data_IF_237241914452
#
_entry.id   IF_237241914452
#
_cell.length_a   1.000
_cell.length_b   1.000
_cell.length_c   1.000
_cell.angle_alpha   90.00
_cell.angle_beta   90.00
_cell.angle_gamma   90.00
#
_symmetry.space_group_name_H-M   'P 1'
#
loop_
_entity.id
_entity.type
_entity.pdbx_description
1 polymer ?
#
# COMPACT_ATOMS: atom_id res chain seq x y z
N UNK A 1 11.69 11.21 -3.42
CA UNK A 1 13.15 11.44 -3.46
C UNK A 1 13.95 10.58 -4.16
N UNK A 2 14.60 10.91 -5.31
CA UNK A 2 15.32 10.59 -6.49
C UNK A 2 16.69 9.43 -6.09
N UNK A 3 16.68 8.44 -7.06
CA UNK A 3 17.74 7.64 -6.34
C UNK A 3 18.70 7.07 -7.50
N UNK A 4 19.83 7.06 -7.35
CA UNK A 4 20.43 6.58 -7.94
C UNK A 4 20.65 4.58 -7.79
N UNK A 5 20.26 3.69 -8.46
CA UNK A 5 20.74 2.23 -8.04
C UNK A 5 22.09 2.06 -9.19
N UNK A 6 22.54 1.24 -8.13
CA UNK A 6 24.33 1.05 -8.97
C UNK A 6 23.91 -0.77 -9.01
N UNK A 7 23.91 -1.15 -10.17
CA UNK A 7 23.82 -2.80 -10.53
C UNK A 7 25.05 -3.42 -10.81
N UNK A 8 25.76 -3.61 -9.34
CA UNK A 8 27.13 -4.21 -9.89
C UNK A 8 27.56 -5.80 -9.54
N UNK A 9 27.98 -6.24 -10.66
CA UNK A 9 28.42 -7.43 -11.29
C UNK A 9 28.97 -8.00 -10.33
N UNK A 10 28.48 -9.45 -9.57
CA UNK A 10 29.14 -10.02 -8.34
C UNK A 10 29.28 -11.20 -8.57
N UNK A 11 29.97 -12.76 -8.47
CA UNK A 11 29.92 -13.84 -8.07
C UNK A 11 29.54 -14.33 -7.24
N UNK A 12 28.77 -14.86 -6.80
CA UNK A 12 27.77 -15.53 -5.56
C UNK A 12 28.89 -15.41 -4.52
N UNK A 13 30.42 -15.82 -4.22
CA UNK A 13 31.00 -15.90 -3.56
C UNK A 13 31.62 -14.16 -2.74
N UNK A 14 31.31 -13.47 -3.87
CA UNK A 14 31.71 -12.16 -3.70
C UNK A 14 30.56 -11.38 -3.07
N UNK A 15 29.26 -11.61 -3.09
CA UNK A 15 27.91 -10.65 -3.05
C UNK A 15 28.09 -10.15 -1.96
N UNK A 16 28.04 -11.21 -0.50
CA UNK A 16 28.07 -10.50 1.01
C UNK A 16 29.59 -9.84 1.02
N UNK A 17 30.61 -10.27 0.64
CA UNK A 17 31.65 -9.22 0.51
C UNK A 17 31.93 -7.77 0.21
N UNK A 18 31.25 -7.75 -0.97
CA UNK A 18 31.24 -7.03 -1.78
C UNK A 18 29.67 -5.96 -0.79
N UNK A 19 28.81 -6.29 -0.57
CA UNK A 19 27.95 -6.01 0.36
C UNK A 19 28.51 -5.21 1.76
N UNK A 20 29.69 -6.39 2.33
CA UNK A 20 30.03 -5.72 3.28
C UNK A 20 30.96 -4.44 3.12
N UNK A 21 31.53 -3.90 2.25
CA UNK A 21 32.32 -3.10 2.00
C UNK A 21 31.05 -1.77 1.57
N UNK A 22 30.16 -2.11 0.45
CA UNK A 22 29.15 -1.09 0.21
C UNK A 22 28.65 -0.16 1.51
N UNK A 23 28.43 -1.39 2.71
CA UNK A 23 27.67 -0.95 3.97
C UNK A 23 28.15 0.29 4.52
N UNK A 24 29.60 0.35 4.44
CA UNK A 24 30.42 1.61 4.83
C UNK A 24 30.16 2.75 3.97
N UNK A 25 29.77 2.65 3.01
CA UNK A 25 28.60 4.04 1.99
C UNK A 25 27.64 4.49 1.91
N UNK A 26 27.17 5.61 2.07
CA UNK A 26 25.72 6.22 2.48
C UNK A 26 24.78 5.78 1.54
N UNK A 27 25.13 4.06 1.25
CA UNK A 27 23.54 3.59 0.38
C UNK A 27 22.90 3.10 1.74
N UNK A 28 20.93 3.24 0.99
CA UNK A 28 19.97 3.15 1.67
C UNK A 28 19.60 1.95 1.76
N UNK A 29 19.83 1.02 1.22
CA UNK A 29 19.27 -0.02 0.83
C UNK A 29 20.23 -1.61 -0.44
N UNK A 30 20.50 -1.93 -0.13
CA UNK A 30 20.85 -3.17 -0.92
C UNK A 30 19.64 -4.76 -1.44
N UNK A 31 19.52 -4.66 -2.63
CA UNK A 31 18.56 -6.11 -3.07
C UNK A 31 20.03 -7.03 -3.92
N UNK A 32 19.57 -8.18 -3.47
CA UNK A 32 20.67 -9.10 -4.86
C UNK A 32 19.83 -9.61 -5.96
N UNK A 33 20.59 -9.54 -6.41
CA UNK A 33 20.27 -10.00 -8.19
C UNK A 33 20.83 -11.00 -8.50
N UNK A 34 20.27 -11.52 -9.39
CA UNK A 34 20.76 -13.22 -10.21
C UNK A 34 22.45 -13.07 -9.99
N UNK A 35 22.49 -12.03 -10.94
CA UNK A 35 24.25 -11.67 -11.05
C UNK A 35 24.98 -11.12 -10.17
N UNK A 36 24.72 -10.77 -9.02
CA UNK A 36 25.25 -9.38 -8.34
C UNK A 36 23.99 -8.77 -7.57
N UNK A 37 24.46 -7.56 -7.17
CA UNK A 37 23.40 -6.95 -5.99
C UNK A 37 23.36 -5.55 -6.58
N UNK A 38 22.24 -4.56 -6.46
CA UNK A 38 21.63 -3.61 -6.71
C UNK A 38 21.48 -2.91 -5.25
N UNK A 39 22.25 -1.50 -5.16
CA UNK A 39 22.57 -0.67 -3.92
C UNK A 39 22.21 0.70 -4.93
N UNK A 40 21.46 0.91 -3.72
CA UNK A 40 20.07 2.04 -3.88
C UNK A 40 21.16 3.26 -3.11
N UNK A 41 21.34 4.50 -3.65
CA UNK A 41 21.99 5.67 -3.03
C UNK A 41 20.96 6.92 -3.13
N UNK A 42 20.86 7.46 -2.33
CA UNK A 42 19.53 8.75 -2.24
C UNK A 42 20.82 9.44 -3.38
N UNK A 43 20.01 10.51 -4.55
CA UNK A 43 20.28 11.26 -5.17
C UNK A 43 21.31 12.54 -4.65
N UNK A 44 20.72 13.01 -3.50
CA UNK A 44 21.58 14.30 -2.25
C UNK A 44 22.64 13.75 -1.66
N UNK A 45 22.67 12.09 -1.31
CA UNK A 45 23.86 11.47 -1.12
C UNK A 45 24.85 11.55 -2.04
N UNK A 46 24.68 11.30 -3.43
CA UNK A 46 25.64 11.22 -4.17
C UNK A 46 26.68 12.58 -4.50
N UNK A 47 28.29 11.71 -4.61
CA UNK A 47 29.16 12.79 -4.91
C UNK A 47 30.40 12.09 -4.87
N UNK A 48 31.59 12.96 -5.39
CA UNK A 48 33.09 12.07 -5.80
C UNK A 48 33.59 11.30 -5.12
N UNK A 49 33.52 11.46 -3.87
CA UNK A 49 34.03 11.24 -2.53
C UNK A 49 33.39 9.42 -2.76
N UNK A 50 32.28 8.99 -2.74
CA UNK A 50 31.41 7.44 -2.97
C UNK A 50 31.49 7.60 -4.36
N UNK A 51 31.84 8.09 -5.50
CA UNK A 51 32.06 7.36 -6.60
C UNK A 51 33.21 6.65 -6.62
N UNK A 52 34.33 7.64 -5.81
CA UNK A 52 35.90 7.45 -5.97
C UNK A 52 35.79 5.83 -5.05
N UNK A 53 35.43 6.14 -3.89
CA UNK A 53 35.18 4.40 -2.59
C UNK A 53 34.86 3.72 -3.75
N UNK A 54 33.79 3.29 -4.24
CA UNK A 54 32.88 2.56 -5.03
C UNK A 54 33.41 2.13 -6.16
N UNK A 55 34.65 2.73 -6.35
CA UNK A 55 35.66 2.40 -7.64
C UNK A 55 36.62 1.74 -7.51
N UNK A 56 37.42 2.25 -5.95
CA UNK A 56 38.77 1.42 -5.34
C UNK A 56 37.91 0.02 -4.55
N UNK A 57 36.26 -0.03 -4.21
CA UNK A 57 36.35 -1.67 -3.92
C UNK A 57 36.04 -2.26 -4.94
N UNK A 58 35.31 -1.77 -6.07
CA UNK A 58 34.80 -2.21 -7.59
C UNK A 58 36.79 -3.20 -8.02
N UNK A 59 37.21 -2.24 -8.04
CA UNK A 59 38.67 -2.79 -8.75
C UNK A 59 39.33 -3.90 -7.56
N UNK A 60 39.29 -3.49 -6.43
CA UNK A 60 40.12 -4.27 -5.48
C UNK A 60 39.29 -5.89 -5.37
N UNK A 61 38.07 -6.13 -5.84
CA UNK A 61 36.89 -7.30 -6.01
C UNK A 61 37.18 -7.42 -7.37
N UNK A 62 37.63 -7.14 -8.22
CA UNK A 62 37.60 -7.32 -10.09
C UNK A 62 35.71 -7.48 -10.61
N UNK A 63 35.20 -6.30 -9.95
CA UNK A 63 33.51 -6.57 -10.18
C UNK A 63 33.55 -5.30 -11.13
N UNK A 64 32.48 -5.45 -11.80
CA UNK A 64 31.78 -3.98 -12.73
C UNK A 64 30.79 -4.30 -12.36
N UNK A 65 30.38 -2.99 -12.32
CA UNK A 65 29.13 -2.13 -12.15
C UNK A 65 28.51 -0.81 -12.93
N UNK A 66 27.29 -0.78 -13.37
CA UNK A 66 26.62 0.61 -14.08
C UNK A 66 25.19 1.26 -13.60
N UNK A 67 25.68 2.56 -13.42
CA UNK A 67 24.73 3.51 -12.42
C UNK A 67 23.49 3.77 -13.57
N UNK A 68 22.37 3.93 -12.96
CA UNK A 68 21.35 3.71 -13.72
C UNK A 68 19.88 5.11 -12.36
N UNK A 69 19.87 6.17 -13.40
CA UNK A 69 18.47 6.99 -12.23
C UNK A 69 17.59 6.40 -12.02
N UNK A 70 16.82 5.98 -10.75
CA UNK A 70 15.61 6.13 -10.27
C UNK A 70 14.83 7.28 -9.92
N UNK A 71 14.19 7.64 -10.89
CA UNK A 71 13.23 8.87 -10.52
C UNK A 71 12.23 8.75 -9.44
N UNK A 72 12.01 9.81 -8.85
CA UNK A 72 11.35 9.27 -7.40
C UNK A 72 9.87 8.87 -8.23
N UNK A 73 9.22 7.56 -8.36
CA UNK A 73 7.75 7.43 -8.68
C UNK A 73 6.72 7.87 -7.38
N UNK A 74 5.67 8.23 -7.17
CA UNK A 74 5.03 7.98 -6.69
C UNK A 74 4.08 7.04 -6.61
N UNK A 75 4.48 6.07 -5.77
CA UNK A 75 3.97 4.62 -5.90
C UNK A 75 2.66 4.63 -5.37
N UNK A 76 2.55 5.27 -4.51
CA UNK A 76 0.72 5.58 -4.12
C UNK A 76 0.19 5.61 -4.89
N UNK A 77 0.39 6.69 -5.95
CA UNK A 77 -0.21 6.84 -7.22
C UNK A 77 -0.53 5.98 -8.26
N UNK A 78 0.14 5.63 -8.67
CA UNK A 78 0.55 3.89 -9.69
C UNK A 78 -0.25 2.93 -8.83
N UNK A 79 -0.11 2.52 -7.13
CA UNK A 79 -0.88 1.79 -6.85
C UNK A 79 -2.61 1.94 -6.67
N UNK A 80 -2.57 2.83 -6.61
CA UNK A 80 -4.42 3.78 -6.39
C UNK A 80 -4.89 3.41 -7.87
N UNK A 81 -4.07 3.92 -9.57
CA UNK A 81 -4.48 3.87 -10.54
C UNK A 81 -4.27 2.42 -11.10
N UNK A 82 -3.89 0.83 -10.29
CA UNK A 82 -4.25 -0.26 -10.62
C UNK A 82 -5.12 -1.07 -9.33
N UNK A 83 -5.81 0.15 -8.72
CA UNK A 83 -6.83 -0.75 -7.85
C UNK A 83 -7.95 -1.49 -9.10
N UNK A 84 -8.15 -2.89 -8.64
CA UNK A 84 -9.37 -3.16 -9.16
C UNK A 84 -10.75 -3.52 -8.44
N UNK A 85 -11.41 -3.29 -9.12
CA UNK A 85 -13.32 -3.61 -8.54
C UNK A 85 -12.88 -4.77 -8.16
N UNK A 86 -13.77 -4.82 -6.96
CA UNK A 86 -13.95 -6.50 -6.41
C UNK A 86 -15.71 -6.63 -5.83
N UNK A 87 -15.66 -8.02 -6.21
CA UNK A 87 -17.37 -8.37 -6.21
C UNK A 87 -17.43 -9.44 -5.73
N UNK A 88 -18.57 -9.61 -4.41
CA UNK A 88 -18.59 -10.57 -3.13
C UNK A 88 -19.81 -10.86 -4.19
N UNK A 89 -19.99 -12.04 -5.21
CA UNK A 89 -21.13 -12.29 -5.42
C UNK A 89 -22.13 -11.32 -5.85
N UNK A 90 -23.46 -11.40 -6.18
CA UNK A 90 -24.49 -10.62 -6.43
C UNK A 90 -24.70 -9.49 -5.42
N UNK A 91 -24.09 -9.57 -4.07
CA UNK A 91 -24.58 -8.63 -3.33
C UNK A 91 -23.59 -7.40 -2.51
N UNK A 92 -22.38 -7.47 -2.43
CA UNK A 92 -22.16 -6.23 -2.86
C UNK A 92 -20.38 -6.18 -3.54
N UNK A 93 -20.37 -4.86 -4.41
CA UNK A 93 -19.16 -4.17 -5.06
C UNK A 93 -18.85 -2.78 -4.20
N UNK A 94 -17.30 -3.45 -4.55
CA UNK A 94 -16.47 -2.57 -3.73
C UNK A 94 -15.46 -1.68 -5.14
N UNK A 95 -15.49 -0.76 -5.55
CA UNK A 95 -14.81 -0.19 -6.54
C UNK A 95 -14.19 1.50 -5.94
N UNK A 96 -13.14 1.93 -7.24
CA UNK A 96 -12.71 3.16 -6.89
C UNK A 96 -13.60 4.07 -7.56
N UNK A 97 -13.74 5.10 -7.44
CA UNK A 97 -14.44 6.91 -7.93
C UNK A 97 -14.15 7.00 -9.69
N UNK A 98 -12.49 6.09 -10.30
CA UNK A 98 -12.62 6.29 -11.60
C UNK A 98 -12.85 5.10 -12.20
N UNK A 99 -13.92 4.18 -11.78
CA UNK A 99 -13.92 2.58 -12.08
C UNK A 99 -15.91 3.23 -12.49
N UNK A 100 -16.27 2.35 -13.82
CA UNK A 100 -17.33 2.52 -14.13
C UNK A 100 -18.03 1.69 -12.81
N UNK A 101 -19.26 2.64 -12.68
CA UNK A 101 -20.23 1.81 -11.81
C UNK A 101 -20.76 0.33 -11.68
N UNK A 102 -21.04 -0.79 -10.65
CA UNK A 102 -20.65 -1.42 -11.24
C UNK A 102 -22.41 -2.29 -11.34
N UNK A 103 -22.89 -3.07 -11.94
CA UNK A 103 -23.70 -3.22 -12.22
C UNK A 103 -24.43 -4.21 -11.46
N UNK A 104 -25.89 -5.26 -11.37
CA UNK A 104 -26.10 -6.39 -10.36
C UNK A 104 -25.16 -6.69 -9.38
N UNK A 105 -25.62 -5.96 -8.80
CA UNK A 105 -24.73 -5.58 -6.75
C UNK A 105 -25.88 -5.13 -6.03
N UNK A 106 -26.20 -5.83 -4.92
CA UNK A 106 -26.96 -5.15 -3.83
C UNK A 106 -26.69 -3.90 -3.34
N UNK A 107 -25.61 -4.14 -3.17
CA UNK A 107 -24.85 -2.81 -2.56
C UNK A 107 -23.81 -2.55 -3.35
N UNK A 108 -23.54 -1.58 -3.66
CA UNK A 108 -22.26 -0.65 -4.38
C UNK A 108 -21.47 0.21 -2.97
N UNK A 109 -20.13 0.05 -3.17
CA UNK A 109 -19.43 0.92 -2.39
C UNK A 109 -18.07 1.51 -2.70
N UNK A 110 -17.83 2.45 -3.05
CA UNK A 110 -17.38 3.70 -3.68
C UNK A 110 -15.94 3.92 -2.60
N UNK A 111 -14.97 3.53 -2.96
CA UNK A 111 -13.69 3.75 -2.18
C UNK A 111 -12.33 4.65 -2.71
N UNK A 112 -12.04 6.01 -1.98
CA UNK A 112 -10.50 5.92 -1.95
C UNK A 112 -9.45 5.41 -1.89
N UNK A 113 -8.56 4.42 -2.80
CA UNK A 113 -7.84 3.64 -2.51
C UNK A 113 -6.93 4.63 -2.39
N UNK A 114 -6.63 4.41 -0.60
CA UNK A 114 -5.01 5.37 -0.42
C UNK A 114 -4.26 4.38 0.32
N UNK A 115 -3.51 4.73 1.24
CA UNK A 115 -2.34 4.06 1.83
C UNK A 115 -3.05 3.78 3.49
N UNK A 116 -4.57 3.12 3.09
CA UNK A 116 -5.15 2.38 4.60
C UNK A 116 -5.82 1.01 4.04
N UNK A 117 -5.28 0.00 5.14
CA UNK A 117 -5.52 -1.20 4.85
C UNK A 117 -7.09 -1.32 4.40
N UNK A 118 -7.47 -2.43 4.23
CA UNK A 118 -9.07 -3.06 4.03
C UNK A 118 -9.52 -2.79 2.70
N UNK A 119 -8.78 -2.60 1.56
CA UNK A 119 -9.37 -2.48 0.34
C UNK A 119 -9.92 -3.01 -0.12
N UNK A 120 -10.54 -3.92 0.44
CA UNK A 120 -11.33 -5.26 -0.23
C UNK A 120 -10.36 -6.47 -0.86
N UNK A 121 -8.98 -6.38 -1.23
CA UNK A 121 -8.01 -7.07 -1.83
C UNK A 121 -7.99 -8.36 -0.96
N UNK A 122 -7.95 -7.89 0.30
CA UNK A 122 -7.64 -8.71 0.98
C UNK A 122 -8.89 -9.71 1.69
N UNK A 123 -7.74 -11.24 1.80
CA UNK A 123 -9.26 -12.19 1.99
C UNK A 123 -10.14 -11.73 2.83
N UNK A 124 -9.59 -11.14 4.12
CA UNK A 124 -10.60 -11.06 6.00
C UNK A 124 -11.28 -9.85 5.12
N UNK A 125 -11.27 -9.07 4.33
CA UNK A 125 -12.48 -7.93 4.08
C UNK A 125 -13.49 -8.61 3.02
N UNK A 126 -12.67 -9.90 2.06
CA UNK A 126 -13.69 -10.48 1.17
C UNK A 126 -14.71 -10.97 2.27
N UNK A 127 -14.51 -12.22 3.41
CA UNK A 127 -14.70 -13.08 3.89
C UNK A 127 -16.34 -12.54 4.55
N UNK A 128 -15.88 -10.94 5.45
CA UNK A 128 -16.23 -10.50 6.26
C UNK A 128 -17.82 -9.74 5.64
N UNK A 129 -17.06 -9.23 3.98
CA UNK A 129 -18.24 -8.81 3.24
C UNK A 129 -19.57 -10.34 2.97
N UNK A 130 -19.10 -11.24 2.60
CA UNK A 130 -19.32 -12.51 2.93
C UNK A 130 -20.61 -12.87 3.33
N UNK A 131 -19.75 -12.77 4.96
CA UNK A 131 -20.26 -12.95 6.11
C UNK A 131 -22.14 -12.08 6.38
N UNK A 132 -21.75 -11.07 6.03
CA UNK A 132 -22.82 -9.71 6.44
C UNK A 132 -24.05 -10.39 5.01
N UNK A 133 -23.65 -10.75 4.39
CA UNK A 133 -24.60 -11.35 3.24
C UNK A 133 -25.84 -12.23 3.79
N UNK A 134 -25.23 -12.87 5.11
CA UNK A 134 -26.36 -13.42 5.81
C UNK A 134 -27.08 -13.06 6.92
N UNK A 135 -26.72 -11.85 7.09
CA UNK A 135 -27.19 -10.99 8.80
C UNK A 135 -28.43 -9.78 8.34
N UNK A 136 -28.89 -9.46 9.47
CA UNK A 136 -29.96 -8.18 8.96
C UNK A 136 -29.13 -7.58 9.94
N UNK A 137 -28.89 -6.08 9.47
CA UNK A 137 -28.04 -4.82 10.27
C UNK A 137 -29.25 -3.84 10.64
N UNK A 138 -30.65 -4.21 10.21
CA UNK A 138 -31.68 -3.01 10.28
C UNK A 138 -31.48 -2.61 11.77
N UNK A 139 -31.63 -1.61 11.96
CA UNK A 139 -31.60 -0.71 13.04
C UNK A 139 -30.25 -1.22 14.69
N UNK A 140 -29.54 -2.24 13.88
CA UNK A 140 -28.51 -2.63 14.61
C UNK A 140 -27.52 -0.82 15.17
N UNK A 141 -26.56 -1.48 15.86
CA UNK A 141 -25.58 -0.55 16.72
C UNK A 141 -24.59 -1.92 15.95
N UNK A 142 -23.39 -1.33 15.61
CA UNK A 142 -22.10 -2.29 14.69
C UNK A 142 -21.03 -0.98 15.61
N UNK A 143 -20.08 -1.64 15.73
CA UNK A 143 -18.62 -1.52 16.00
C UNK A 143 -17.38 -1.93 14.86
N UNK A 144 -17.17 -1.19 14.17
CA UNK A 144 -16.26 -1.09 12.90
C UNK A 144 -14.77 -1.34 13.78
N UNK A 145 -14.15 -2.09 14.29
CA UNK A 145 -12.64 -1.79 15.16
C UNK A 145 -11.46 -2.08 14.18
N UNK A 146 -10.69 -1.53 14.15
CA UNK A 146 -9.62 -1.50 12.90
C UNK A 146 -10.19 -1.40 11.48
N UNK A 147 -10.66 -0.12 11.57
CA UNK A 147 -11.86 0.09 10.08
C UNK A 147 -11.14 0.09 8.87
N UNK A 148 -10.09 0.82 8.77
CA UNK A 148 -8.90 0.64 8.00
C UNK A 148 -9.55 1.87 6.85
N UNK A 149 -10.15 1.43 5.97
CA UNK A 149 -11.14 2.37 5.01
C UNK A 149 -12.27 2.44 5.13
N UNK A 150 -12.91 1.75 5.91
CA UNK A 150 -14.17 2.35 6.56
C UNK A 150 -15.11 0.82 5.78
N UNK A 151 -14.60 0.31 4.82
CA UNK A 151 -15.98 -0.87 3.89
C UNK A 151 -16.95 -1.33 4.52
N UNK A 152 -16.77 -1.94 5.87
CA UNK A 152 -17.42 -3.15 6.70
C UNK A 152 -18.58 -1.92 7.54
N UNK A 153 -18.22 -0.52 8.13
CA UNK A 153 -18.68 0.27 8.56
C UNK A 153 -19.62 0.62 7.82
N UNK A 154 -19.09 1.17 6.15
CA UNK A 154 -20.19 1.60 5.00
C UNK A 154 -21.07 0.44 4.58
N UNK A 155 -20.77 -0.54 4.53
CA UNK A 155 -22.04 -2.00 3.95
C UNK A 155 -22.73 -1.83 5.33
N UNK A 156 -22.67 -1.95 6.54
CA UNK A 156 -23.37 -1.77 7.30
C UNK A 156 -24.65 -0.66 7.84
N UNK A 157 -24.14 0.53 7.07
CA UNK A 157 -24.83 1.29 7.10
C UNK A 157 -25.72 0.97 5.98
N UNK A 158 -25.32 0.53 4.81
CA UNK A 158 -26.27 1.13 3.53
C UNK A 158 -27.01 -0.24 4.05
N UNK A 159 -26.60 -1.44 4.85
CA UNK A 159 -27.99 -2.45 5.39
C UNK A 159 -28.77 -2.03 6.33
N UNK A 160 -28.87 -0.92 6.53
CA UNK A 160 -29.99 -0.30 7.52
C UNK A 160 -29.67 0.06 9.02
N UNK A 161 -27.95 -0.58 9.44
CA UNK A 161 -27.52 -0.23 10.80
C UNK A 161 -28.06 1.14 10.88
N UNK A 162 -28.34 1.52 12.35
CA UNK A 162 -28.81 2.84 12.78
C UNK A 162 -28.10 3.54 13.43
N UNK A 163 -26.70 2.94 14.31
CA UNK A 163 -25.75 3.91 14.43
C UNK A 163 -24.73 2.88 14.53
N UNK A 164 -23.02 3.52 14.19
CA UNK A 164 -21.84 2.43 13.88
C UNK A 164 -20.58 3.63 13.98
N UNK A 165 -20.07 2.84 15.01
CA UNK A 165 -18.98 3.37 16.08
C UNK A 165 -17.40 3.30 14.92
N UNK A 166 -16.85 3.67 13.98
CA UNK A 166 -15.41 3.12 13.24
C UNK A 166 -14.30 3.88 14.15
N UNK A 167 -13.55 2.55 14.52
CA UNK A 167 -12.14 2.94 15.08
C UNK A 167 -10.85 2.60 14.60
N UNK A 168 -9.71 3.45 14.53
CA UNK A 168 -8.52 2.87 14.04
C UNK A 168 -7.61 4.07 14.93
N UNK A 169 -6.07 3.48 15.28
CA UNK A 169 -5.40 3.63 15.79
C UNK A 169 -4.50 4.57 15.06
N UNK A 170 -4.79 4.87 13.58
CA UNK A 170 -3.68 5.50 12.17
C UNK A 170 -4.98 6.48 12.39
N UNK A 171 -4.18 7.42 12.18
CA UNK A 171 -4.96 9.05 11.81
C UNK A 171 -5.29 8.70 10.23
N UNK A 172 -4.53 7.84 9.20
CA UNK A 172 -4.81 7.81 7.88
C UNK A 172 -6.10 7.17 7.61
N UNK A 173 -6.33 5.77 8.24
CA UNK A 173 -7.60 5.50 8.19
C UNK A 173 -9.11 6.03 8.92
N UNK A 174 -9.00 6.82 10.00
CA UNK A 174 -9.43 7.17 10.20
C UNK A 174 -10.03 8.36 9.11
N UNK A 175 -9.22 9.27 8.93
CA UNK A 175 -9.47 9.98 7.38
C UNK A 175 -10.15 9.88 6.34
N UNK A 176 -9.24 8.66 5.89
CA UNK A 176 -9.83 7.57 4.90
C UNK A 176 -11.25 7.21 4.79
N UNK A 177 -11.60 6.32 6.42
CA UNK A 177 -13.59 6.32 6.73
C UNK A 177 -13.88 7.16 6.33
N UNK A 178 -13.84 8.41 7.29
CA UNK A 178 -14.64 9.94 6.80
C UNK A 178 -14.79 10.21 5.55
N UNK A 179 -13.56 10.26 4.37
CA UNK A 179 -13.59 10.75 3.19
C UNK A 179 -14.74 9.20 2.22
N UNK A 180 -14.55 8.38 2.48
CA UNK A 180 -15.43 7.07 1.95
C UNK A 180 -16.75 7.07 2.53
N UNK A 181 -16.94 7.73 3.78
CA UNK A 181 -18.77 7.45 4.08
C UNK A 181 -19.14 8.78 3.35
N UNK A 182 -18.58 9.58 3.57
CA UNK A 182 -18.94 10.88 2.31
C UNK A 182 -19.04 10.58 1.12
N UNK A 183 -18.36 9.77 0.02
CA UNK A 183 -18.35 9.40 -0.45
C UNK A 183 -19.58 8.61 -0.94
N UNK A 184 -20.32 7.49 0.07
CA UNK A 184 -21.15 6.78 0.06
C UNK A 184 -22.32 7.06 0.61
N UNK A 185 -22.50 8.77 0.98
CA UNK A 185 -23.67 9.33 1.50
C UNK A 185 -24.30 8.22 2.57
N UNK A 186 -23.31 7.92 3.62
CA UNK A 186 -23.27 7.23 4.86
C UNK A 186 -23.48 8.15 6.11
N UNK A 187 -24.26 8.38 6.55
CA UNK A 187 -24.75 9.24 7.30
C UNK A 187 -25.19 8.71 9.34
N UNK A 188 -24.96 7.39 9.30
CA UNK A 188 -24.44 6.61 10.64
C UNK A 188 -23.41 6.37 10.90
N UNK A 189 -22.27 7.29 10.37
CA UNK A 189 -21.37 6.15 10.95
C UNK A 189 -20.34 7.36 11.29
N UNK A 190 -19.75 7.42 12.52
CA UNK A 190 -19.39 8.19 13.74
C UNK A 190 -17.99 7.63 13.71
N UNK A 191 -16.72 8.07 12.93
CA UNK A 191 -15.13 7.75 12.94
C UNK A 191 -14.42 8.04 14.81
N UNK A 192 -13.61 7.30 14.88
CA UNK A 192 -12.72 7.76 16.00
C UNK A 192 -11.01 7.63 15.73
N UNK A 193 -9.95 8.51 16.09
CA UNK A 193 -8.82 8.38 15.84
C UNK A 193 -8.11 8.24 17.36
N UNK A 194 -7.74 6.51 17.48
CA UNK A 194 -7.94 5.75 18.82
C UNK A 194 -7.82 4.74 19.21
N UNK A 195 -8.29 4.05 20.25
CA UNK A 195 -8.16 2.21 20.74
C UNK A 195 -9.54 2.26 21.51
#
# INVERSE_FOLDING_TARGET
>A
MDYYCYDIKAPDALKEIALAFLSELPFDSFEEAEDGLCAYLRMDQHSDWVESELSGIADRLSLSYERRLIPSRNWNKLWESNFSPIRVGDFCGVRADFHEPMERVEYEIVISPRMAFGTGHHATTYMMIERMAGEDFHALKVLDYGCGTGILAILADKMGAAHIDAVDIEKAAYENTLDNARANDCGHISAFHGT
#
